data_IF_722948037927
#
_entry.id   IF_722948037927
#
_cell.length_a   1.000
_cell.length_b   1.000
_cell.length_c   1.000
_cell.angle_alpha   90.00
_cell.angle_beta   90.00
_cell.angle_gamma   90.00
#
_symmetry.space_group_name_H-M   'P 1'
#
loop_
_entity.id
_entity.type
_entity.pdbx_description
1 polymer ?
#
# COMPACT_ATOMS: atom_id res chain seq x y z
N UNK A 1 52.60 -7.54 24.80
CA UNK A 1 52.30 -7.63 23.63
C UNK A 1 52.96 -9.03 23.11
N UNK A 2 51.74 -10.42 22.89
CA UNK A 2 51.91 -10.55 21.61
C UNK A 2 50.94 -10.37 20.52
N UNK A 3 50.93 -10.74 19.31
CA UNK A 3 50.17 -10.76 18.02
C UNK A 3 49.11 -11.68 18.18
N UNK A 4 47.82 -12.00 17.59
CA UNK A 4 47.67 -11.70 16.08
C UNK A 4 47.70 -12.41 14.92
N UNK A 5 46.27 -12.61 15.46
CA UNK A 5 45.01 -13.32 14.20
C UNK A 5 43.91 -14.05 14.41
N UNK A 6 42.48 -13.89 14.37
CA UNK A 6 41.20 -14.79 14.54
C UNK A 6 40.78 -14.23 12.82
N UNK A 7 41.05 -15.00 11.91
CA UNK A 7 40.34 -15.06 10.50
C UNK A 7 38.95 -15.53 10.90
N UNK A 8 38.59 -14.10 11.18
CA UNK A 8 36.40 -14.73 10.67
C UNK A 8 36.12 -14.80 9.61
N UNK A 9 36.03 -16.32 8.36
CA UNK A 9 35.10 -16.58 7.48
C UNK A 9 34.02 -15.41 7.31
N UNK A 10 34.08 -14.46 6.25
CA UNK A 10 33.14 -13.96 5.98
C UNK A 10 32.69 -14.66 4.85
N UNK A 11 30.91 -14.87 5.23
CA UNK A 11 29.82 -15.54 3.87
C UNK A 11 29.91 -14.35 2.72
N UNK A 12 30.78 -14.40 1.61
CA UNK A 12 30.29 -13.29 0.95
C UNK A 12 28.75 -13.27 0.11
N UNK A 13 27.94 -12.49 1.10
CA UNK A 13 26.66 -12.46 0.50
C UNK A 13 26.17 -11.66 -0.68
N UNK A 14 27.30 -11.25 -0.62
CA UNK A 14 26.62 -9.68 -1.80
C UNK A 14 26.91 -10.19 -3.12
N UNK A 15 27.61 -11.33 -3.61
CA UNK A 15 27.82 -11.97 -5.20
C UNK A 15 26.56 -12.59 -5.78
N UNK A 16 25.94 -13.42 -4.59
CA UNK A 16 24.78 -14.39 -4.88
C UNK A 16 23.44 -13.87 -5.12
N UNK A 17 23.31 -12.50 -5.06
CA UNK A 17 22.54 -11.54 -4.75
C UNK A 17 22.14 -10.73 -5.92
N UNK A 18 23.62 -10.49 -6.53
CA UNK A 18 23.79 -9.33 -8.04
C UNK A 18 23.18 -10.31 -8.82
N UNK A 19 23.71 -11.67 -8.75
CA UNK A 19 22.97 -12.29 -10.36
C UNK A 19 21.55 -13.06 -9.71
N UNK A 20 21.08 -12.88 -9.07
CA UNK A 20 19.40 -13.16 -8.65
C UNK A 20 18.90 -11.64 -9.29
N UNK A 21 18.99 -10.43 -8.70
CA UNK A 21 18.87 -9.48 -9.02
C UNK A 21 19.20 -8.70 -10.57
N UNK A 22 19.84 -9.62 -11.51
CA UNK A 22 20.37 -9.46 -12.92
C UNK A 22 19.47 -10.33 -13.71
N UNK A 23 19.35 -11.48 -13.57
CA UNK A 23 17.78 -13.16 -13.10
C UNK A 23 16.38 -12.25 -13.14
N UNK A 24 16.43 -11.40 -12.62
CA UNK A 24 15.02 -11.15 -11.93
C UNK A 24 14.43 -9.83 -12.76
N UNK A 25 15.68 -8.87 -13.10
CA UNK A 25 15.42 -7.66 -14.12
C UNK A 25 15.26 -8.19 -15.46
N UNK A 26 16.26 -9.55 -16.11
CA UNK A 26 16.29 -9.95 -17.22
C UNK A 26 14.96 -10.29 -17.21
N UNK A 27 14.28 -11.16 -16.09
CA UNK A 27 12.79 -11.82 -16.18
C UNK A 27 11.79 -11.18 -16.47
N UNK A 28 12.17 -9.78 -16.02
CA UNK A 28 10.78 -8.73 -15.92
C UNK A 28 10.80 -8.29 -17.37
N UNK A 29 12.25 -7.84 -18.28
CA UNK A 29 12.20 -7.45 -19.13
C UNK A 29 11.97 -8.25 -20.42
N UNK A 30 12.28 -9.48 -20.54
CA UNK A 30 12.35 -10.23 -21.64
C UNK A 30 10.57 -10.64 -21.34
N UNK A 31 9.96 -10.83 -20.66
CA UNK A 31 8.20 -10.91 -20.76
C UNK A 31 7.70 -9.88 -21.70
N UNK A 32 8.56 -8.37 -21.39
CA UNK A 32 8.40 -7.33 -22.12
C UNK A 32 8.49 -7.39 -23.68
N UNK A 33 9.54 -8.38 -24.09
CA UNK A 33 10.40 -7.76 -25.61
C UNK A 33 9.81 -9.08 -26.26
N UNK A 34 9.10 -10.15 -26.00
CA UNK A 34 8.80 -11.28 -26.47
C UNK A 34 6.83 -11.42 -26.76
N UNK A 35 6.39 -9.88 -26.58
CA UNK A 35 5.05 -9.39 -26.78
C UNK A 35 4.71 -8.91 -28.20
N UNK A 36 5.94 -8.13 -28.73
CA UNK A 36 5.89 -7.24 -30.06
C UNK A 36 6.04 -8.30 -31.26
N UNK A 37 6.75 -9.54 -31.07
CA UNK A 37 6.52 -9.98 -32.18
C UNK A 37 5.94 -11.29 -33.18
N UNK A 38 4.55 -11.67 -32.51
CA UNK A 38 3.71 -12.12 -32.57
C UNK A 38 2.39 -12.10 -33.78
N UNK A 39 2.73 -11.09 -34.66
CA UNK A 39 1.43 -11.21 -36.08
C UNK A 39 1.57 -12.43 -36.47
N UNK A 40 0.00 -13.25 -36.81
CA UNK A 40 -0.67 -14.36 -37.62
C UNK A 40 -2.32 -13.79 -37.93
N UNK A 41 -2.07 -13.81 -39.18
CA UNK A 41 -3.76 -13.62 -40.19
C UNK A 41 -4.34 -15.23 -39.78
N UNK A 42 -5.75 -15.43 -39.42
CA UNK A 42 -6.53 -16.28 -39.46
C UNK A 42 -7.84 -16.09 -39.91
N UNK A 43 -8.78 -16.22 -40.46
CA UNK A 43 -10.33 -16.13 -40.81
C UNK A 43 -11.10 -17.10 -39.78
N UNK A 44 -12.07 -17.02 -39.51
CA UNK A 44 -13.38 -18.36 -38.92
C UNK A 44 -14.13 -17.98 -37.87
N UNK A 45 -15.54 -17.45 -38.46
CA UNK A 45 -16.53 -17.33 -37.49
C UNK A 45 -16.84 -18.58 -37.06
N UNK A 46 -17.69 -18.87 -35.42
CA UNK A 46 -18.36 -19.88 -34.59
C UNK A 46 -18.09 -19.16 -33.18
N UNK A 47 -19.08 -19.48 -32.61
CA UNK A 47 -19.77 -18.63 -31.49
C UNK A 47 -19.38 -19.61 -30.11
N UNK A 48 -19.24 -18.14 -29.39
CA UNK A 48 -19.02 -18.35 -27.82
C UNK A 48 -18.98 -19.64 -27.04
N UNK A 49 -17.97 -19.74 -26.39
CA UNK A 49 -17.65 -19.65 -25.05
C UNK A 49 -16.12 -18.89 -24.91
N UNK A 50 -15.96 -17.95 -24.36
CA UNK A 50 -14.79 -17.28 -23.75
C UNK A 50 -14.07 -17.81 -22.73
N UNK A 51 -13.82 -18.37 -22.60
CA UNK A 51 -12.60 -18.98 -21.40
C UNK A 51 -12.06 -17.42 -20.95
N UNK A 52 -12.57 -16.88 -19.51
CA UNK A 52 -12.46 -15.50 -19.41
C UNK A 52 -10.45 -15.92 -19.03
N UNK A 53 -9.83 -15.72 -19.69
CA UNK A 53 -8.58 -15.66 -19.37
C UNK A 53 -8.58 -14.78 -17.86
N UNK A 54 -7.56 -15.34 -17.19
CA UNK A 54 -7.34 -14.71 -15.80
C UNK A 54 -6.48 -13.62 -16.14
N UNK A 55 -6.69 -12.35 -16.70
CA UNK A 55 -5.53 -11.16 -17.24
C UNK A 55 -5.43 -10.34 -15.83
N UNK A 56 -4.25 -10.96 -14.92
CA UNK A 56 -3.93 -9.95 -14.02
C UNK A 56 -2.67 -9.26 -14.71
N UNK A 57 -2.94 -9.01 -15.96
CA UNK A 57 -2.06 -7.74 -16.60
C UNK A 57 -2.62 -6.67 -16.56
N UNK A 58 -2.23 -5.24 -16.03
CA UNK A 58 -2.78 -4.05 -16.19
C UNK A 58 -2.39 -3.38 -17.67
N UNK A 59 -2.92 -3.52 -18.73
CA UNK A 59 -3.15 -2.95 -19.64
C UNK A 59 -2.46 -1.34 -19.52
N UNK A 60 -2.08 -0.51 -20.67
CA UNK A 60 -1.80 0.94 -20.84
C UNK A 60 -3.52 1.39 -20.57
N UNK A 61 -4.18 0.56 -21.30
CA UNK A 61 -5.57 0.97 -21.54
C UNK A 61 -6.39 1.07 -19.78
N UNK A 62 -6.00 -0.54 -18.70
CA UNK A 62 -6.56 -0.58 -17.81
C UNK A 62 -5.82 1.21 -16.86
N UNK A 63 -5.30 0.91 -16.92
CA UNK A 63 -3.91 2.43 -16.35
C UNK A 63 -4.88 3.18 -16.47
N UNK A 64 -4.89 3.60 -17.70
CA UNK A 64 -5.72 4.81 -18.19
C UNK A 64 -7.01 4.95 -17.61
N UNK A 65 -8.18 3.72 -18.06
CA UNK A 65 -9.43 4.18 -17.27
C UNK A 65 -9.35 4.24 -15.88
N UNK A 66 -8.33 3.85 -15.49
CA UNK A 66 -8.23 3.72 -13.54
C UNK A 66 -8.02 4.70 -13.12
N UNK A 67 -7.07 5.76 -13.69
CA UNK A 67 -6.55 6.92 -13.74
C UNK A 67 -7.66 8.23 -13.77
N UNK A 68 -8.36 8.15 -15.11
CA UNK A 68 -9.10 8.86 -15.43
C UNK A 68 -10.64 9.00 -14.34
N UNK A 69 -11.14 7.48 -14.04
CA UNK A 69 -12.02 7.40 -13.26
C UNK A 69 -11.67 7.89 -11.76
N UNK A 70 -10.35 7.87 -11.16
CA UNK A 70 -10.14 8.01 -10.01
C UNK A 70 -10.04 10.03 -9.57
N UNK A 71 -9.49 10.32 -11.29
CA UNK A 71 -9.71 12.01 -10.87
C UNK A 71 -11.43 12.58 -11.28
N UNK A 72 -11.42 11.29 -11.70
CA UNK A 72 -13.53 12.59 -12.21
C UNK A 72 -14.45 11.66 -10.84
N UNK A 73 -13.46 11.09 -9.90
CA UNK A 73 -14.56 10.83 -8.47
C UNK A 73 -15.09 12.56 -8.00
N UNK A 74 -16.53 12.47 -7.51
CA UNK A 74 -16.94 13.50 -6.89
C UNK A 74 -16.12 14.39 -5.85
N UNK A 75 -15.61 15.60 -5.27
CA UNK A 75 -15.54 15.71 -4.09
C UNK A 75 -15.85 15.24 -2.99
N UNK A 76 -14.95 14.90 -2.09
CA UNK A 76 -15.20 14.24 -0.93
C UNK A 76 -16.07 16.03 -0.05
N UNK A 77 -17.43 15.99 0.16
CA UNK A 77 -18.38 16.98 0.67
C UNK A 77 -18.74 16.82 2.35
N UNK A 78 -18.59 15.56 3.31
CA UNK A 78 -18.50 15.38 4.45
C UNK A 78 -17.48 16.32 5.45
N UNK A 79 -18.24 16.44 6.22
CA UNK A 79 -17.16 16.70 7.62
C UNK A 79 -16.28 15.71 8.39
N UNK A 80 -15.37 15.50 8.64
CA UNK A 80 -14.53 14.19 8.68
C UNK A 80 -15.15 14.02 10.30
N UNK A 81 -15.68 12.79 10.39
CA UNK A 81 -15.52 11.88 11.59
C UNK A 81 -14.81 12.04 12.77
N UNK A 82 -14.88 12.76 14.08
CA UNK A 82 -13.95 12.29 15.10
C UNK A 82 -14.17 11.32 16.34
N UNK A 83 -13.11 10.92 16.91
CA UNK A 83 -13.48 9.45 17.64
C UNK A 83 -14.55 10.54 18.63
N UNK A 84 -15.40 8.94 18.79
CA UNK A 84 -16.46 9.27 20.12
C UNK A 84 -15.98 8.05 21.63
N UNK A 85 -15.57 7.38 21.00
CA UNK A 85 -15.32 6.10 22.51
C UNK A 85 -13.59 6.67 22.41
N UNK A 86 -13.75 7.65 23.29
CA UNK A 86 -12.03 7.89 24.25
C UNK A 86 -12.38 8.08 25.46
N UNK A 87 -11.50 7.72 26.87
CA UNK A 87 -11.21 8.23 27.89
C UNK A 87 -11.09 9.53 28.14
N UNK A 88 -9.76 10.16 27.28
CA UNK A 88 -9.52 11.59 27.73
C UNK A 88 -9.75 12.45 26.94
N UNK A 89 -9.49 13.83 26.63
CA UNK A 89 -9.50 14.22 25.25
C UNK A 89 -8.63 15.59 26.21
N UNK A 90 -7.62 16.13 25.60
CA UNK A 90 -6.85 17.19 25.84
C UNK A 90 -6.59 18.10 24.37
N UNK A 91 -7.24 19.03 24.54
CA UNK A 91 -6.73 20.19 23.44
C UNK A 91 -5.89 21.08 23.56
N UNK A 92 -5.03 21.31 22.95
CA UNK A 92 -3.93 22.53 23.01
C UNK A 92 -4.48 23.51 22.14
N UNK A 93 -5.33 24.68 22.59
CA UNK A 93 -5.41 25.62 22.07
C UNK A 93 -4.69 26.34 21.21
N UNK A 94 -3.09 26.77 21.48
CA UNK A 94 -2.35 27.00 20.65
C UNK A 94 -1.35 26.62 19.56
N UNK A 95 -1.86 25.21 19.41
CA UNK A 95 -1.65 24.49 17.70
C UNK A 95 -3.14 23.95 17.63
N UNK A 96 -4.48 24.28 17.89
CA UNK A 96 -5.32 23.25 17.23
C UNK A 96 -5.37 21.77 17.66
N UNK A 97 -4.31 21.43 18.18
CA UNK A 97 -4.56 19.60 18.23
C UNK A 97 -5.24 19.31 19.03
N UNK A 98 -5.83 18.27 19.06
CA UNK A 98 -6.33 17.77 19.91
C UNK A 98 -5.94 15.83 20.29
N UNK A 99 -5.01 15.70 21.29
CA UNK A 99 -4.77 14.25 21.48
C UNK A 99 -6.13 13.46 22.31
N UNK A 100 -6.43 12.43 21.94
CA UNK A 100 -7.42 11.39 22.45
C UNK A 100 -6.65 10.34 23.15
N UNK A 101 -7.04 9.98 24.29
CA UNK A 101 -6.55 8.93 24.86
C UNK A 101 -7.65 7.37 24.88
N UNK A 102 -7.19 6.00 24.45
CA UNK A 102 -7.81 4.98 24.03
C UNK A 102 -7.33 3.65 24.81
N UNK A 103 -8.03 3.12 25.32
CA UNK A 103 -7.84 1.79 25.55
C UNK A 103 -8.67 1.33 24.27
N UNK A 104 -7.93 -0.01 23.82
CA UNK A 104 -7.76 -1.14 22.82
C UNK A 104 -8.47 -1.80 23.44
N UNK A 105 -9.95 -2.49 23.17
CA UNK A 105 -10.49 -3.56 23.69
C UNK A 105 -9.87 -4.60 23.27
N UNK A 106 -9.15 -4.60 22.18
CA UNK A 106 -8.26 -5.92 21.46
C UNK A 106 -7.06 -6.51 22.16
N UNK A 107 -6.47 -5.72 22.39
CA UNK A 107 -4.97 -6.12 23.50
C UNK A 107 -5.16 -5.13 24.87
N UNK A 108 -5.88 -4.66 25.03
CA UNK A 108 -5.63 -3.92 26.66
C UNK A 108 -5.13 -2.64 26.91
N UNK A 109 -4.28 -2.34 25.73
CA UNK A 109 -3.15 -1.03 25.56
C UNK A 109 -3.77 0.44 25.60
N UNK A 110 -3.33 1.08 26.06
CA UNK A 110 -3.83 2.47 26.03
C UNK A 110 -2.70 3.77 24.89
N UNK A 111 -3.47 4.02 24.17
CA UNK A 111 -3.29 4.79 22.73
C UNK A 111 -3.07 6.33 23.18
N UNK A 112 -2.23 7.33 23.32
CA UNK A 112 -2.81 8.51 23.13
C UNK A 112 -2.33 8.93 21.38
N UNK A 113 -3.56 9.13 20.78
CA UNK A 113 -3.63 10.10 19.04
C UNK A 113 -3.97 11.14 18.89
N UNK A 114 -2.86 11.87 18.38
CA UNK A 114 -3.14 13.50 18.10
C UNK A 114 -4.01 13.61 16.57
N UNK A 115 -4.67 14.58 16.89
CA UNK A 115 -5.94 14.76 15.32
C UNK A 115 -4.90 16.22 15.36
N UNK A 116 -5.43 16.70 14.40
CA UNK A 116 -5.34 18.32 13.57
C UNK A 116 -6.39 18.56 13.95
N UNK A 117 -6.28 20.31 13.48
CA UNK A 117 -7.36 21.13 13.43
C UNK A 117 -8.95 20.46 12.55
N UNK A 118 -8.06 19.91 11.52
CA UNK A 118 -9.41 19.44 10.54
C UNK A 118 -10.22 18.04 11.23
N UNK A 119 -9.63 17.74 12.04
CA UNK A 119 -10.38 16.23 12.38
C UNK A 119 -8.85 15.18 11.70
N UNK A 120 -8.18 14.76 11.56
CA UNK A 120 -7.34 13.56 10.84
C UNK A 120 -6.14 13.52 11.36
N UNK A 121 -6.34 11.98 12.18
CA UNK A 121 -4.97 11.21 13.08
C UNK A 121 -3.99 11.76 12.22
N UNK A 122 -2.76 12.43 13.31
CA UNK A 122 -1.70 12.14 13.35
C UNK A 122 -0.92 11.25 13.62
N UNK A 123 -0.61 10.33 12.85
CA UNK A 123 0.06 9.01 13.37
C UNK A 123 1.53 8.89 13.93
N UNK A 124 2.27 8.41 14.35
CA UNK A 124 3.28 7.84 13.97
C UNK A 124 3.82 6.71 12.60
N UNK A 125 3.94 7.21 11.64
CA UNK A 125 4.41 6.22 10.81
C UNK A 125 5.90 5.85 10.61
N UNK A 126 5.48 4.82 9.92
CA UNK A 126 6.82 3.51 10.00
C UNK A 126 7.31 3.74 8.89
N UNK A 127 6.47 3.98 7.75
CA UNK A 127 6.83 4.09 6.12
C UNK A 127 5.34 5.40 5.71
N UNK A 128 6.15 6.26 4.96
CA UNK A 128 5.46 6.87 4.08
C UNK A 128 5.52 6.30 2.73
N UNK A 129 4.50 6.46 1.78
CA UNK A 129 4.64 6.72 0.19
C UNK A 129 4.03 7.27 -0.26
N UNK A 130 3.80 7.57 -1.67
CA UNK A 130 2.62 8.03 -2.54
C UNK A 130 2.39 6.55 -2.99
N UNK A 131 0.94 6.33 -3.62
CA UNK A 131 0.39 5.61 -3.96
C UNK A 131 0.01 6.19 -6.16
N UNK A 132 0.38 5.26 -6.67
CA UNK A 132 -0.09 6.17 -8.30
C UNK A 132 -1.43 6.15 -8.43
N UNK A 133 -2.25 6.98 -9.70
CA UNK A 133 -3.23 7.14 -9.44
C UNK A 133 -3.99 6.30 -9.97
N UNK A 134 -3.10 5.16 -11.08
CA UNK A 134 -3.82 4.01 -11.15
C UNK A 134 -4.38 3.18 -10.23
N UNK A 135 -3.85 3.40 -8.82
CA UNK A 135 -4.10 2.35 -7.82
C UNK A 135 -5.31 3.06 -6.93
N UNK A 136 -5.32 4.49 -7.24
CA UNK A 136 -6.63 5.11 -5.83
C UNK A 136 -7.61 4.55 -5.34
N UNK A 137 -8.22 4.19 -6.84
CA UNK A 137 -9.76 3.29 -6.57
C UNK A 137 -9.92 1.86 -6.77
N UNK A 138 -8.46 1.02 -6.42
CA UNK A 138 -8.41 -0.32 -6.57
C UNK A 138 -8.34 -0.85 -5.20
N UNK A 139 -9.05 -1.95 -5.02
CA UNK A 139 -9.60 -2.57 -4.14
C UNK A 139 -8.98 -2.26 -2.74
N UNK A 140 -8.86 -2.60 -1.44
CA UNK A 140 -7.78 -2.58 -0.18
C UNK A 140 -6.80 -3.74 -0.43
N UNK A 141 -7.17 -4.54 -0.79
CA UNK A 141 -6.62 -5.98 -1.00
C UNK A 141 -5.37 -5.87 -1.86
N UNK A 142 -5.93 -5.00 -3.26
CA UNK A 142 -4.88 -4.47 -4.20
C UNK A 142 -3.65 -3.30 -3.74
N UNK A 143 -4.36 -2.44 -3.22
CA UNK A 143 -3.38 -1.56 -2.74
C UNK A 143 -2.48 -1.44 -1.71
N UNK A 144 -2.67 -2.41 -0.96
CA UNK A 144 -1.83 -2.78 0.67
C UNK A 144 -1.39 -3.99 0.02
N UNK A 145 -1.23 -5.17 -0.99
CA UNK A 145 -0.46 -5.81 -2.08
C UNK A 145 0.62 -4.88 -2.66
N UNK A 146 0.55 -4.08 -3.43
CA UNK A 146 1.04 -3.38 -3.97
C UNK A 146 2.19 -2.21 -3.02
N UNK A 147 1.71 -1.95 -1.99
CA UNK A 147 2.31 -0.94 -1.36
C UNK A 147 3.25 -1.61 -0.42
N UNK A 148 3.09 -2.74 0.08
CA UNK A 148 3.57 -3.94 0.78
C UNK A 148 5.11 -4.53 0.02
N UNK A 149 4.91 -4.81 -1.45
CA UNK A 149 5.77 -5.08 -2.19
C UNK A 149 6.53 -3.62 -2.45
N UNK A 150 6.61 -2.82 -2.55
CA UNK A 150 6.69 -1.51 -2.73
C UNK A 150 7.82 -1.51 -1.39
N UNK A 151 7.08 -1.41 -0.33
CA UNK A 151 8.13 -1.35 0.91
C UNK A 151 9.18 -2.16 1.19
N UNK A 152 8.88 -3.74 0.55
CA UNK A 152 10.05 -4.56 0.38
C UNK A 152 11.12 -4.45 -0.61
N UNK A 153 10.93 -3.44 -1.48
CA UNK A 153 12.09 -3.06 -2.62
C UNK A 153 12.75 -2.00 -1.79
N UNK A 154 11.68 -0.90 -1.36
CA UNK A 154 12.58 0.40 -0.82
C UNK A 154 13.27 -0.21 0.50
N UNK A 155 12.97 -1.35 1.45
CA UNK A 155 13.86 -1.56 2.27
C UNK A 155 15.37 -2.44 1.76
N UNK A 156 15.00 -3.03 0.68
CA UNK A 156 16.39 -3.60 0.14
C UNK A 156 17.25 -2.49 -0.56
N UNK A 157 17.08 -1.37 -0.56
CA UNK A 157 17.82 -0.13 -1.00
C UNK A 157 18.29 0.74 0.29
N UNK A 158 17.41 0.25 1.00
CA UNK A 158 17.95 1.33 2.59
C UNK A 158 18.22 0.53 3.70
N UNK A 159 19.15 -0.12 4.14
CA UNK A 159 19.74 -0.23 5.73
C UNK A 159 19.44 -0.07 6.32
N UNK A 160 18.69 1.62 6.48
CA UNK A 160 18.14 1.78 7.44
C UNK A 160 17.11 2.12 8.18
N UNK A 161 16.33 1.76 6.75
CA UNK A 161 14.93 1.43 6.65
C UNK A 161 14.59 0.30 7.02
N UNK A 162 15.28 -0.88 6.77
CA UNK A 162 15.43 -2.22 6.75
C UNK A 162 15.71 -2.69 8.78
N UNK A 163 16.07 -1.84 9.57
CA UNK A 163 16.36 -2.16 11.09
C UNK A 163 14.97 -1.44 11.64
N UNK A 164 14.03 -1.15 11.06
CA UNK A 164 12.58 -1.06 11.57
C UNK A 164 12.07 -2.25 11.29
N UNK A 165 12.06 -3.68 10.92
CA UNK A 165 11.40 -4.46 10.56
C UNK A 165 12.48 -5.63 10.87
N UNK A 166 11.53 -6.39 11.59
CA UNK A 166 11.88 -7.92 11.43
C UNK A 166 12.02 -8.38 10.35
N UNK A 167 13.07 -9.94 10.35
CA UNK A 167 13.32 -10.49 9.05
C UNK A 167 11.71 -11.31 8.42
N UNK A 168 11.43 -11.46 9.65
CA UNK A 168 9.97 -12.23 9.25
C UNK A 168 8.84 -11.33 8.30
N UNK A 169 8.66 -10.14 8.96
CA UNK A 169 7.87 -8.91 8.67
C UNK A 169 8.62 -8.57 6.93
N UNK A 170 10.47 -8.68 7.28
CA UNK A 170 10.60 -7.93 5.74
C UNK A 170 9.70 -9.08 4.71
N UNK A 171 10.14 -10.30 5.01
CA UNK A 171 9.51 -11.50 3.75
C UNK A 171 7.86 -11.45 3.62
N UNK A 172 7.64 -11.03 5.10
CA UNK A 172 5.84 -10.77 4.57
C UNK A 172 5.94 -10.05 3.56
N UNK A 173 6.65 -8.46 3.53
CA UNK A 173 6.48 -7.41 2.84
C UNK A 173 6.58 -7.85 1.34
N UNK A 174 7.78 -8.74 1.19
CA UNK A 174 7.98 -9.44 -0.40
C UNK A 174 7.23 -10.10 -1.06
N UNK A 175 6.15 -11.34 0.26
CA UNK A 175 4.89 -12.30 -0.39
C UNK A 175 3.94 -10.23 -0.95
N UNK A 176 3.68 -9.43 -0.62
CA UNK A 176 2.75 -8.66 -0.35
C UNK A 176 1.75 -8.48 0.66
N UNK A 177 2.09 -9.01 1.94
CA UNK A 177 1.61 -9.04 3.06
C UNK A 177 2.12 -8.38 3.99
N UNK A 178 1.79 -7.90 4.79
CA UNK A 178 1.91 -7.01 6.47
C UNK A 178 1.59 -7.49 7.79
N UNK A 179 2.41 -7.66 8.52
CA UNK A 179 2.15 -8.12 10.20
C UNK A 179 1.04 -7.56 10.58
N UNK A 180 0.31 -8.39 11.45
CA UNK A 180 -0.75 -8.29 12.01
C UNK A 180 -0.53 -6.92 13.04
N UNK A 181 0.42 -6.37 13.37
CA UNK A 181 0.75 -5.34 14.59
C UNK A 181 0.74 -4.11 13.53
N UNK A 182 1.09 -3.99 12.18
CA UNK A 182 0.78 -2.84 11.43
C UNK A 182 -0.43 -2.64 10.63
N UNK A 183 -0.45 -1.72 9.70
CA UNK A 183 -1.91 -1.59 8.71
C UNK A 183 -1.65 -0.47 7.57
N UNK A 184 -1.62 -0.43 6.85
CA UNK A 184 -1.62 0.98 5.21
C UNK A 184 -2.68 1.62 5.78
N UNK A 185 -2.73 2.93 5.78
CA UNK A 185 -3.72 3.71 6.55
C UNK A 185 -3.55 4.76 5.40
N UNK A 186 -5.16 4.95 4.81
CA UNK A 186 -5.01 6.02 3.57
C UNK A 186 -4.98 7.89 4.32
N UNK A 187 -3.57 8.05 3.89
CA UNK A 187 -3.82 9.84 4.51
C UNK A 187 -5.03 10.68 3.56
N UNK A 188 -5.08 11.45 4.28
CA UNK A 188 -6.27 12.86 3.60
C UNK A 188 -5.77 13.50 2.40
N UNK A 189 -4.72 13.79 2.42
CA UNK A 189 -3.64 14.18 1.21
C UNK A 189 -3.68 12.89 0.28
N UNK A 190 -4.42 13.31 -1.14
CA UNK A 190 -4.18 11.96 -2.25
C UNK A 190 -3.13 11.43 -2.44
N UNK A 191 -3.45 10.61 -2.58
CA UNK A 191 -2.38 9.32 -2.69
C UNK A 191 -1.35 8.93 -1.71
N UNK A 192 -1.07 9.58 -1.09
CA UNK A 192 -0.56 9.74 0.77
C UNK A 192 -0.90 8.10 1.23
N UNK A 193 -0.13 7.62 1.17
CA UNK A 193 -0.09 6.10 2.05
C UNK A 193 0.94 5.94 3.41
N UNK A 194 0.98 5.24 4.52
CA UNK A 194 1.49 5.32 6.33
C UNK A 194 1.35 3.83 6.49
N UNK A 195 2.14 2.94 6.61
CA UNK A 195 2.14 2.06 7.51
C UNK A 195 2.35 2.56 8.59
N UNK A 196 1.32 1.99 9.68
CA UNK A 196 1.24 3.00 11.23
C UNK A 196 1.19 1.56 12.10
N UNK A 197 0.95 1.47 13.09
CA UNK A 197 0.36 0.85 14.03
C UNK A 197 -1.05 0.41 13.90
N UNK A 198 -1.01 -1.29 14.14
CA UNK A 198 -2.50 -1.38 13.94
C UNK A 198 -3.82 -1.80 15.08
N UNK A 199 -3.26 -1.66 16.25
CA UNK A 199 -4.02 -1.18 17.36
C UNK A 199 -4.69 0.68 17.50
N UNK A 200 -3.64 1.17 17.91
CA UNK A 200 -3.51 2.90 17.42
C UNK A 200 -4.40 3.03 16.33
N UNK A 201 -4.05 2.85 14.80
CA UNK A 201 -5.10 2.97 13.97
C UNK A 201 -6.75 2.63 14.10
N UNK A 202 -6.69 1.35 14.64
CA UNK A 202 -7.72 0.81 14.77
C UNK A 202 -9.00 1.92 16.22
N UNK A 203 -8.14 1.73 17.29
CA UNK A 203 -9.12 2.73 17.93
C UNK A 203 -9.37 4.29 17.88
N UNK A 204 -8.30 4.99 17.00
CA UNK A 204 -8.74 6.01 16.45
C UNK A 204 -9.41 5.99 15.16
N UNK A 205 -10.60 6.16 15.35
CA UNK A 205 -11.96 6.26 14.29
C UNK A 205 -12.00 7.66 13.83
N UNK A 206 -11.73 7.73 12.42
CA UNK A 206 -11.20 8.98 11.51
C UNK A 206 -11.83 8.20 10.01
N UNK A 207 -11.80 9.94 9.05
CA UNK A 207 -12.37 9.73 8.33
C UNK A 207 -10.86 9.78 7.01
N UNK A 208 -10.59 8.69 6.44
CA UNK A 208 -9.31 8.70 5.92
C UNK A 208 -9.26 8.48 4.43
N UNK A 209 -8.43 9.07 3.46
CA UNK A 209 -8.07 9.11 2.24
C UNK A 209 -8.83 8.27 1.70
N UNK A 210 -9.55 6.74 1.91
CA UNK A 210 -10.27 5.88 1.68
C UNK A 210 -11.61 6.55 0.71
N UNK A 211 -11.75 7.70 1.84
CA UNK A 211 -13.24 8.18 1.56
C UNK A 211 -13.32 9.38 0.81
N UNK A 212 -12.02 10.13 0.82
CA UNK A 212 -11.74 11.29 0.35
C UNK A 212 -11.24 11.52 -1.05
N UNK A 213 -10.87 10.18 -1.72
CA UNK A 213 -9.62 10.41 -2.93
C UNK A 213 -10.22 8.27 -3.22
N UNK A 214 -10.05 7.55 -2.39
CA UNK A 214 -10.13 6.59 -2.75
C UNK A 214 -11.15 5.33 -2.85
N UNK A 215 -12.46 6.35 -3.62
CA UNK A 215 -13.73 5.85 -3.97
C UNK A 215 -14.51 5.10 -2.61
N UNK A 216 -14.34 5.35 -1.36
CA UNK A 216 -15.09 5.18 -0.49
C UNK A 216 -14.86 3.38 -0.75
N UNK A 217 -16.60 3.24 0.35
CA UNK A 217 -16.70 1.32 0.15
C UNK A 217 -16.97 0.91 -1.31
N UNK A 218 -17.03 1.38 -2.23
CA UNK A 218 -17.61 1.22 -3.69
C UNK A 218 -15.80 1.00 -3.91
N UNK A 219 -15.05 1.99 -4.10
CA UNK A 219 -13.57 1.35 -4.19
C UNK A 219 -13.13 0.12 -3.41
N UNK A 220 -13.27 0.37 -2.17
CA UNK A 220 -12.66 -0.44 -0.92
C UNK A 220 -13.07 -2.01 -1.67
N UNK A 221 -14.31 -2.05 -1.93
CA UNK A 221 -14.94 -3.87 -2.18
C UNK A 221 -14.40 -4.19 -3.86
N UNK A 222 -13.87 -2.94 -4.50
CA UNK A 222 -13.65 -3.30 -6.00
C UNK A 222 -14.90 -2.90 -6.97
N UNK A 223 -16.27 -2.73 -6.57
CA UNK A 223 -17.00 -2.36 -7.06
C UNK A 223 -16.80 -0.75 -8.44
N UNK A 224 -16.34 -0.50 -7.90
CA UNK A 224 -15.45 0.73 -8.98
C UNK A 224 -14.69 -0.05 -10.20
N UNK A 225 -13.81 -0.55 -10.07
CA UNK A 225 -12.96 -1.10 -10.54
C UNK A 225 -14.09 -2.06 -11.44
N UNK A 226 -14.70 -2.58 -11.40
CA UNK A 226 -15.97 -3.81 -12.25
C UNK A 226 -16.38 -2.15 -13.39
N UNK A 227 -17.03 -1.89 -12.56
CA UNK A 227 -18.21 -0.76 -13.54
C UNK A 227 -16.76 -0.16 -14.52
N UNK A 228 -16.03 0.40 -14.15
CA UNK A 228 -14.66 0.52 -15.08
C UNK A 228 -14.59 -0.58 -16.31
N UNK A 229 -14.14 -1.68 -15.30
CA UNK A 229 -13.62 -2.92 -16.34
C UNK A 229 -14.65 -3.08 -17.35
N UNK A 230 -16.44 -2.95 -17.03
CA UNK A 230 -17.41 -3.06 -18.15
C UNK A 230 -17.38 -1.92 -18.90
N UNK A 231 -17.04 -0.57 -18.95
CA UNK A 231 -16.63 0.38 -19.81
C UNK A 231 -15.92 0.19 -20.88
N UNK A 232 -15.21 -0.34 -20.61
CA UNK A 232 -13.79 -0.38 -21.47
C UNK A 232 -14.01 -1.67 -22.22
N UNK A 233 -14.87 -2.49 -22.31
CA UNK A 233 -14.98 -3.59 -22.87
C UNK A 233 -15.45 -3.37 -24.72
#
# INVERSE_FOLDING_TARGET
>A
MPDGSVVRSGTNYSGKFQEAHDASKASIQSRISNLESGGVKGTGEGTQTKKIKPTNERTAEYEEAMTKAARDLPPYSRKPNKPRDFEEKVVDDSTGITTYTFTSKKNGETYKVKYDKDGYPIFNSKYETSLSESYHIEPDSVQFKYLSQKLYDDIMKDPNLAKQFSPTDIELFKLGKKPKSVTWHHHQETGKMQLVDYYEHQVAGHTGGRAIWGGGDDGRTGKLKKIILEMIK
#
